data_IF_331390818293
#
_entry.id   IF_331390818293
#
_cell.length_a   1.000
_cell.length_b   1.000
_cell.length_c   1.000
_cell.angle_alpha   90.00
_cell.angle_beta   90.00
_cell.angle_gamma   90.00
#
_symmetry.space_group_name_H-M   'P 1'
#
loop_
_entity.id
_entity.type
_entity.pdbx_description
1 polymer ?
#
# COMPACT_ATOMS: atom_id res chain seq x y z
N UNK A 1 -10.04 24.32 17.52
CA UNK A 1 -9.90 23.14 16.76
C UNK A 1 -8.59 23.53 15.69
N UNK A 2 -7.54 23.04 15.76
CA UNK A 2 -6.78 23.13 14.87
C UNK A 2 -7.26 22.16 13.39
N UNK A 3 -7.80 22.70 12.41
CA UNK A 3 -7.92 21.95 11.00
C UNK A 3 -6.98 21.10 10.87
N UNK A 4 -5.48 21.04 10.85
CA UNK A 4 -4.53 19.89 10.89
C UNK A 4 -4.79 18.84 11.54
N UNK A 5 -5.25 18.93 13.05
CA UNK A 5 -5.51 18.21 14.25
C UNK A 5 -6.67 17.31 13.85
N UNK A 6 -7.37 17.84 13.55
CA UNK A 6 -9.00 17.02 12.69
C UNK A 6 -8.08 16.49 11.97
N UNK A 7 -7.79 16.75 10.53
CA UNK A 7 -7.64 16.02 9.63
C UNK A 7 -6.59 15.04 9.96
N UNK A 8 -4.86 15.15 10.97
CA UNK A 8 -4.60 14.18 11.75
C UNK A 8 -4.99 12.63 12.45
N UNK A 9 -6.55 13.14 13.14
CA UNK A 9 -7.15 12.78 13.63
C UNK A 9 -7.98 11.42 13.30
N UNK A 10 -8.76 12.31 12.43
CA UNK A 10 -9.56 11.33 11.06
C UNK A 10 -8.79 10.50 10.43
N UNK A 11 -7.39 10.66 9.72
CA UNK A 11 -6.45 9.77 9.27
C UNK A 11 -6.54 8.94 9.79
N UNK A 12 -6.18 8.68 11.63
CA UNK A 12 -5.84 7.65 11.94
C UNK A 12 -6.65 6.77 12.37
N UNK A 13 -8.01 7.35 12.54
CA UNK A 13 -9.35 6.42 12.68
C UNK A 13 -9.39 5.91 11.50
N UNK A 14 -9.54 6.70 11.05
CA UNK A 14 -9.81 5.74 9.41
C UNK A 14 -8.75 4.87 8.93
N UNK A 15 -7.88 5.01 9.03
CA UNK A 15 -6.44 3.62 8.82
C UNK A 15 -7.04 2.43 10.02
N UNK A 16 -7.05 2.84 11.82
CA UNK A 16 -7.46 1.73 12.37
C UNK A 16 -8.79 1.20 11.98
N UNK A 17 -9.75 2.00 11.88
CA UNK A 17 -10.84 1.11 11.66
C UNK A 17 -10.76 -0.07 10.51
N UNK A 18 -10.47 1.14 8.85
CA UNK A 18 -9.80 -0.36 8.22
C UNK A 18 -9.20 -1.40 8.28
N UNK A 19 -8.04 -1.26 9.33
CA UNK A 19 -7.50 -2.26 10.21
C UNK A 19 -7.87 -3.41 10.38
N UNK A 20 -8.83 -3.45 11.40
CA UNK A 20 -9.57 -4.18 12.32
C UNK A 20 -10.68 -4.18 11.83
N UNK A 21 -11.57 -3.21 11.61
CA UNK A 21 -13.03 -3.71 11.25
C UNK A 21 -13.31 -2.44 10.08
N UNK A 22 -13.08 -3.61 8.59
CA UNK A 22 -13.58 -3.27 7.40
C UNK A 22 -14.88 -3.41 7.02
N UNK A 23 -15.50 -4.09 7.41
CA UNK A 23 -17.05 -3.83 7.49
C UNK A 23 -17.75 -2.71 8.16
N UNK A 24 -17.29 -2.02 8.91
CA UNK A 24 -17.69 -1.03 9.70
C UNK A 24 -17.11 0.11 8.70
N UNK A 25 -15.92 -0.12 8.83
CA UNK A 25 -15.25 1.07 8.28
C UNK A 25 -15.72 1.14 6.84
N UNK A 26 -16.35 0.50 5.38
CA UNK A 26 -17.01 0.49 4.83
C UNK A 26 -18.48 1.22 4.85
N UNK A 27 -19.31 1.12 5.96
CA UNK A 27 -20.30 1.58 6.88
C UNK A 27 -20.58 3.15 6.82
N UNK A 28 -19.24 3.62 7.55
CA UNK A 28 -18.77 4.54 7.73
C UNK A 28 -18.75 5.82 6.84
N UNK A 29 -18.00 4.84 5.66
CA UNK A 29 -17.58 5.54 4.37
C UNK A 29 -18.87 6.24 3.64
N UNK A 30 -19.73 5.18 3.57
CA UNK A 30 -21.00 5.27 2.61
C UNK A 30 -21.60 6.33 4.16
N UNK A 31 -21.80 6.69 4.92
CA UNK A 31 -22.49 7.51 6.06
C UNK A 31 -22.66 8.75 5.93
N UNK A 32 -20.48 8.90 5.69
CA UNK A 32 -20.10 10.14 5.81
C UNK A 32 -19.75 11.01 3.61
N UNK A 33 -20.37 9.92 3.15
CA UNK A 33 -20.66 10.32 1.77
C UNK A 33 -21.22 11.70 1.56
N UNK A 34 -19.96 12.85 0.78
CA UNK A 34 -20.78 14.02 0.40
C UNK A 34 -20.56 15.38 2.32
N UNK A 35 -19.64 14.46 3.06
CA UNK A 35 -19.66 15.65 4.63
C UNK A 35 -17.97 16.18 3.89
N UNK A 36 -18.17 17.33 3.92
CA UNK A 36 -17.18 18.66 4.03
C UNK A 36 -16.59 18.94 5.33
N UNK A 37 -15.66 17.91 5.81
CA UNK A 37 -15.47 17.95 7.54
C UNK A 37 -14.02 17.75 7.21
N UNK A 38 -13.01 18.27 7.94
CA UNK A 38 -11.52 17.90 7.74
C UNK A 38 -11.19 16.91 8.52
N UNK A 39 -11.90 16.04 9.61
CA UNK A 39 -11.96 14.93 10.16
C UNK A 39 -12.72 14.16 9.17
N UNK A 40 -13.74 14.51 8.66
CA UNK A 40 -14.14 13.47 7.79
C UNK A 40 -13.21 12.67 6.41
N UNK A 41 -12.75 14.60 5.79
CA UNK A 41 -11.54 13.93 4.60
C UNK A 41 -10.56 12.97 5.27
N UNK A 42 -9.90 13.72 6.54
CA UNK A 42 -8.94 12.69 7.03
C UNK A 42 -9.36 11.02 7.57
N UNK A 43 -10.28 10.77 7.22
CA UNK A 43 -10.95 9.44 7.80
C UNK A 43 -10.85 8.75 6.27
N UNK A 44 -11.58 9.45 5.34
CA UNK A 44 -11.49 8.72 4.10
C UNK A 44 -10.30 8.72 3.50
N UNK A 45 -8.95 9.77 3.73
CA UNK A 45 -7.78 9.49 3.18
C UNK A 45 -7.03 8.27 3.91
N UNK A 46 -6.85 8.30 5.44
CA UNK A 46 -6.68 6.88 6.32
C UNK A 46 -7.32 5.41 5.70
N UNK A 47 -8.61 5.71 5.89
CA UNK A 47 -9.20 4.44 4.98
C UNK A 47 -8.77 3.52 3.93
N UNK A 48 -8.27 4.91 2.98
CA UNK A 48 -8.17 4.62 1.87
C UNK A 48 -6.22 4.14 1.33
N UNK A 49 -5.56 5.15 2.51
CA UNK A 49 -3.98 4.42 2.45
C UNK A 49 -4.42 3.05 3.26
N UNK A 50 -4.90 2.51 4.01
CA UNK A 50 -4.78 0.97 4.05
C UNK A 50 -5.17 0.19 3.53
N UNK A 51 -6.28 0.23 2.42
CA UNK A 51 -6.88 -0.21 1.69
C UNK A 51 -5.62 -0.27 0.34
N UNK A 52 -4.87 0.39 0.15
CA UNK A 52 -3.71 0.38 -0.72
C UNK A 52 -2.55 -0.40 -0.45
N UNK A 53 -1.90 -0.31 1.08
CA UNK A 53 -1.51 -1.13 2.03
C UNK A 53 -1.38 -2.75 1.55
N UNK A 54 -3.13 -2.87 2.10
CA UNK A 54 -3.27 -4.14 1.64
C UNK A 54 -3.46 -4.88 0.52
N UNK A 55 -3.11 -4.43 -0.14
CA UNK A 55 -3.16 -4.45 -2.15
C UNK A 55 -1.67 -5.13 -2.33
N UNK A 56 -0.89 -3.92 -1.92
CA UNK A 56 0.51 -4.43 -2.08
C UNK A 56 0.75 -5.40 -1.31
N UNK A 57 0.72 -5.21 -0.22
CA UNK A 57 1.10 -7.14 0.75
C UNK A 57 0.87 -8.33 0.70
N UNK A 58 -0.73 -8.61 -0.75
CA UNK A 58 -1.23 -9.16 -1.37
C UNK A 58 -0.39 -9.18 -2.24
N UNK A 59 0.52 -8.36 -3.25
CA UNK A 59 0.99 -8.68 -4.31
C UNK A 59 2.48 -9.16 -3.97
N UNK A 60 3.03 -8.27 -3.40
CA UNK A 60 4.28 -8.99 -2.96
C UNK A 60 4.15 -10.71 -2.57
N UNK A 61 3.07 -11.06 -1.61
CA UNK A 61 3.07 -12.70 -1.36
C UNK A 61 2.79 -13.11 -2.34
N UNK A 62 1.89 -12.87 -2.99
CA UNK A 62 2.22 -13.38 -4.54
C UNK A 62 3.50 -13.95 -5.30
N UNK A 63 3.89 -12.71 -5.38
CA UNK A 63 4.97 -12.69 -5.94
C UNK A 63 6.39 -13.78 -5.42
N UNK A 64 6.18 -13.37 -4.29
CA UNK A 64 7.38 -14.67 -2.96
C UNK A 64 6.64 -15.94 -3.91
N UNK A 65 5.63 -16.17 -3.40
CA UNK A 65 5.29 -17.66 -3.97
C UNK A 65 5.66 -18.14 -5.20
N UNK A 66 5.31 -17.46 -6.22
CA UNK A 66 5.64 -17.76 -7.89
C UNK A 66 7.16 -17.69 -7.41
N UNK A 67 7.78 -17.31 -7.03
CA UNK A 67 9.31 -17.66 -6.75
C UNK A 67 10.05 -18.41 -6.75
N UNK A 68 9.15 -19.76 -5.61
CA UNK A 68 9.57 -20.48 -4.89
C UNK A 68 10.18 -22.25 -5.56
N UNK A 69 8.82 -21.71 -7.08
CA UNK A 69 9.54 -22.65 -7.97
C UNK A 69 10.19 -22.26 -9.36
N UNK A 70 10.84 -21.38 -9.06
CA UNK A 70 12.38 -21.02 -10.00
C UNK A 70 13.56 -21.25 -9.35
N UNK A 71 13.96 -22.23 -10.37
CA UNK A 71 15.30 -22.63 -9.95
C UNK A 71 16.15 -21.14 -9.77
N UNK A 72 16.84 -20.45 -8.71
CA UNK A 72 17.80 -19.12 -8.62
C UNK A 72 18.65 -19.49 -9.39
N UNK A 73 19.11 -18.64 -10.21
CA UNK A 73 20.21 -18.97 -11.67
C UNK A 73 21.94 -18.93 -10.54
N UNK A 74 22.20 -20.35 -10.20
CA UNK A 74 23.53 -20.27 -9.69
C UNK A 74 24.52 -19.78 -10.21
N UNK A 75 24.72 -18.36 -9.61
CA UNK A 75 25.53 -17.62 -10.43
C UNK A 75 27.08 -18.46 -10.67
N UNK A 76 27.46 -18.93 -11.23
CA UNK A 76 28.45 -20.24 -11.86
C UNK A 76 29.90 -18.73 -11.39
N UNK A 77 30.48 -18.75 -10.22
CA UNK A 77 31.78 -17.99 -10.06
C UNK A 77 32.92 -18.07 -10.90
N UNK A 78 32.89 -19.05 -12.11
CA UNK A 78 33.72 -18.94 -12.90
C UNK A 78 33.40 -18.83 -14.53
N UNK A 79 32.67 -17.53 -14.66
CA UNK A 79 32.76 -16.86 -15.93
C UNK A 79 33.05 -15.48 -15.94
N UNK A 80 34.31 -15.74 -15.58
CA UNK A 80 35.25 -13.79 -15.62
C UNK A 80 35.16 -13.50 -17.28
N UNK A 81 34.37 -12.39 -17.49
CA UNK A 81 35.15 -11.08 -18.00
C UNK A 81 34.65 -11.18 -19.69
N UNK A 82 33.43 -11.18 -20.36
CA UNK A 82 32.82 -10.89 -20.97
C UNK A 82 30.72 -10.79 -21.19
N UNK A 83 30.81 -9.48 -20.56
CA UNK A 83 28.80 -9.27 -21.21
C UNK A 83 29.38 -7.67 -20.88
N UNK A 84 29.86 -6.91 -22.20
CA UNK A 84 29.33 -5.48 -22.49
C UNK A 84 27.97 -5.08 -22.01
N UNK A 85 28.70 -4.40 -21.35
CA UNK A 85 26.89 -3.38 -20.50
C UNK A 85 26.37 -2.92 -21.80
N UNK A 86 24.48 -3.20 -21.21
CA UNK A 86 23.94 -2.69 -22.46
C UNK A 86 24.04 -1.27 -22.47
N UNK A 87 24.36 -0.46 -23.61
CA UNK A 87 24.38 0.87 -24.16
C UNK A 87 23.16 1.19 -24.05
N UNK A 88 22.19 2.17 -23.49
CA UNK A 88 21.13 2.43 -23.87
C UNK A 88 21.29 3.92 -24.58
N UNK A 89 20.81 3.93 -25.69
CA UNK A 89 20.95 5.31 -26.79
C UNK A 89 19.75 6.18 -25.86
N UNK A 90 20.09 7.22 -25.58
CA UNK A 90 19.37 8.27 -25.13
C UNK A 90 19.71 9.46 -26.36
#
# INVERSE_FOLDING_TARGET
MDTDQELLEGFNAGYLIEKHRPALSKQLVAAVEGVELPFVEGFLAGTQEYAKERTQSKTIAKLKEASKGIPRPIRNKDRDDKDRGFEIDV
#
